data_IF_430245090155
#
_entry.id   IF_430245090155
#
_cell.length_a   1.000
_cell.length_b   1.000
_cell.length_c   1.000
_cell.angle_alpha   90.00
_cell.angle_beta   90.00
_cell.angle_gamma   90.00
#
_symmetry.space_group_name_H-M   'P 1'
#
loop_
_entity.id
_entity.type
_entity.pdbx_description
1 polymer ?
#
# COMPACT_ATOMS: atom_id res chain seq x y z
N UNK A 1 -25.40 -31.56 14.99
CA UNK A 1 -25.39 -30.82 13.89
C UNK A 1 -26.83 -30.39 13.14
N UNK A 2 -27.42 -29.51 13.30
CA UNK A 2 -28.08 -29.03 12.69
C UNK A 2 -28.33 -28.80 11.04
N UNK A 3 -29.15 -29.60 10.42
CA UNK A 3 -29.16 -30.05 8.90
C UNK A 3 -28.91 -28.22 8.10
N UNK A 4 -29.30 -27.38 8.68
CA UNK A 4 -29.44 -26.24 8.05
C UNK A 4 -30.80 -25.98 7.14
N UNK A 5 -30.92 -24.78 6.33
CA UNK A 5 -32.07 -24.80 5.51
C UNK A 5 -32.16 -25.39 4.03
N UNK A 6 -33.49 -26.37 4.16
CA UNK A 6 -33.40 -27.05 2.76
C UNK A 6 -32.90 -26.56 1.26
N UNK A 7 -32.02 -27.30 0.93
CA UNK A 7 -31.38 -26.71 -0.44
C UNK A 7 -31.68 -27.98 -1.66
N UNK A 8 -32.77 -28.64 -1.63
CA UNK A 8 -33.76 -29.57 -2.30
C UNK A 8 -33.71 -29.25 -3.81
N UNK A 9 -34.64 -27.84 -3.94
CA UNK A 9 -34.82 -27.22 -4.95
C UNK A 9 -34.57 -26.15 -5.59
N UNK A 10 -34.28 -25.64 -6.30
CA UNK A 10 -33.73 -24.82 -7.40
C UNK A 10 -33.59 -23.37 -6.41
N UNK A 11 -34.88 -23.31 -6.75
CA UNK A 11 -35.42 -21.85 -5.59
C UNK A 11 -34.68 -21.65 -3.98
N UNK A 12 -34.57 -23.15 -3.32
CA UNK A 12 -34.05 -23.13 -2.17
C UNK A 12 -32.98 -23.02 -1.95
N UNK A 13 -31.96 -23.82 -3.30
CA UNK A 13 -30.08 -23.55 -3.56
C UNK A 13 -30.39 -22.03 -3.41
N UNK A 14 -30.71 -21.30 -4.29
CA UNK A 14 -30.45 -20.21 -4.64
C UNK A 14 -31.00 -18.93 -3.63
N UNK A 15 -32.13 -18.95 -2.97
CA UNK A 15 -32.17 -18.52 -1.71
C UNK A 15 -31.57 -18.64 -0.25
N UNK A 16 -30.68 -19.72 -0.27
CA UNK A 16 -29.64 -20.03 0.03
C UNK A 16 -28.32 -19.39 0.33
N UNK A 17 -28.07 -19.44 -1.36
CA UNK A 17 -26.69 -18.79 -1.54
C UNK A 17 -27.09 -16.88 -1.36
N UNK A 18 -28.07 -16.79 -1.80
CA UNK A 18 -28.55 -15.44 -1.69
C UNK A 18 -28.73 -14.66 -0.19
N UNK A 19 -28.87 -15.59 0.81
CA UNK A 19 -28.60 -15.23 2.30
C UNK A 19 -26.84 -15.35 2.56
N UNK A 20 -26.37 -16.04 1.65
CA UNK A 20 -24.93 -16.00 2.07
C UNK A 20 -24.41 -15.04 1.59
N UNK A 21 -24.47 -14.03 0.24
CA UNK A 21 -23.90 -13.35 0.12
C UNK A 21 -24.46 -12.07 0.63
N UNK A 22 -25.57 -11.89 0.88
CA UNK A 22 -25.95 -10.65 1.58
C UNK A 22 -25.88 -10.72 3.17
N UNK A 23 -25.28 -11.77 4.01
CA UNK A 23 -24.21 -11.94 5.22
C UNK A 23 -22.80 -11.40 4.51
N UNK A 24 -22.24 -11.99 3.85
CA UNK A 24 -20.98 -11.73 3.45
C UNK A 24 -20.63 -10.18 2.98
N UNK A 25 -21.67 -9.59 2.10
CA UNK A 25 -21.65 -7.83 1.67
C UNK A 25 -21.78 -7.40 3.05
N UNK A 26 -22.96 -7.85 3.45
CA UNK A 26 -22.62 -6.76 5.43
C UNK A 26 -21.40 -6.83 5.56
N UNK A 27 -20.72 -7.91 6.12
CA UNK A 27 -19.54 -8.39 6.70
C UNK A 27 -18.38 -6.91 5.82
N UNK A 28 -18.32 -7.19 4.76
CA UNK A 28 -17.47 -6.18 3.37
C UNK A 28 -17.71 -5.14 3.97
N UNK A 29 -19.20 -4.63 4.08
CA UNK A 29 -19.43 -3.16 4.27
C UNK A 29 -19.05 -2.74 5.64
N UNK A 30 -19.27 -3.69 6.64
CA UNK A 30 -18.56 -2.76 7.84
C UNK A 30 -17.12 -2.81 7.93
N UNK A 31 -16.57 -4.09 7.19
CA UNK A 31 -15.21 -4.13 7.65
C UNK A 31 -14.62 -3.07 7.48
N UNK A 32 -14.94 -2.41 5.66
CA UNK A 32 -14.48 -0.72 5.13
C UNK A 32 -14.80 0.16 5.43
N UNK A 33 -15.95 -0.04 6.61
CA UNK A 33 -16.68 1.55 6.97
C UNK A 33 -16.22 1.75 8.56
N UNK A 34 -15.52 0.22 8.87
CA UNK A 34 -13.90 0.28 10.49
C UNK A 34 -15.26 -0.15 11.47
N UNK A 35 -16.90 -0.15 10.95
CA UNK A 35 -17.67 -0.54 11.89
C UNK A 35 -17.51 -2.22 12.74
N UNK A 36 -16.54 -2.23 13.15
CA UNK A 36 -16.48 -2.98 14.15
C UNK A 36 -17.41 -4.04 15.05
N UNK A 37 -18.35 -3.27 15.11
CA UNK A 37 -19.06 -3.12 16.36
C UNK A 37 -20.41 -3.72 15.98
N UNK A 38 -20.85 -3.79 14.62
CA UNK A 38 -21.96 -4.79 14.33
C UNK A 38 -21.86 -6.03 13.86
N UNK A 39 -20.88 -6.55 14.28
CA UNK A 39 -20.67 -8.31 13.88
C UNK A 39 -19.61 -8.95 15.28
N UNK A 40 -19.97 -10.08 15.65
CA UNK A 40 -19.39 -10.44 16.70
C UNK A 40 -18.19 -11.43 15.99
N UNK A 41 -18.40 -11.72 14.25
CA UNK A 41 -17.18 -11.73 13.81
C UNK A 41 -15.73 -11.45 13.54
N UNK A 42 -16.31 -9.79 13.86
CA UNK A 42 -14.60 -9.30 14.03
C UNK A 42 -13.58 -9.46 15.61
N UNK A 43 -14.28 -10.05 16.45
CA UNK A 43 -13.30 -10.68 17.47
C UNK A 43 -11.94 -11.84 16.73
N UNK A 44 -12.40 -11.83 15.34
CA UNK A 44 -10.79 -11.94 14.28
C UNK A 44 -10.86 -11.13 13.59
N UNK A 45 -9.55 -10.55 14.58
CA UNK A 45 -8.50 -9.90 13.88
C UNK A 45 -8.09 -9.76 12.34
N UNK A 46 -8.40 -11.24 11.55
CA UNK A 46 -8.36 -11.02 9.89
C UNK A 46 -9.84 -10.39 9.46
N UNK A 47 -10.67 -10.40 9.97
CA UNK A 47 -11.42 -9.58 9.68
C UNK A 47 -11.67 -7.84 9.22
N UNK A 48 -10.86 -7.62 9.99
CA UNK A 48 -10.64 -5.78 9.78
C UNK A 48 -9.77 -5.51 8.93
N UNK A 49 -10.23 -5.44 7.75
CA UNK A 49 -10.03 -5.20 6.26
C UNK A 49 -9.20 -3.79 6.37
N UNK A 50 -10.07 -2.61 6.04
CA UNK A 50 -9.61 -1.65 5.97
C UNK A 50 -8.39 -1.05 7.03
N UNK A 51 -8.89 -1.32 8.09
CA UNK A 51 -7.85 -1.01 9.23
C UNK A 51 -6.06 -1.56 8.52
N UNK A 52 -5.95 -2.79 8.46
CA UNK A 52 -4.97 -3.42 8.03
C UNK A 52 -4.47 -2.95 6.78
N UNK A 53 -5.40 -2.50 5.72
CA UNK A 53 -4.84 -1.99 4.85
C UNK A 53 -4.64 -0.79 4.72
N UNK A 54 -4.78 0.05 5.62
CA UNK A 54 -4.12 1.88 5.88
C UNK A 54 -2.73 1.67 6.66
N UNK A 55 -2.75 0.70 7.93
CA UNK A 55 -1.52 0.36 8.67
C UNK A 55 -0.49 0.15 8.00
N UNK A 56 -0.86 -0.76 6.64
CA UNK A 56 0.18 -1.77 5.49
C UNK A 56 0.50 0.14 4.84
N UNK A 57 -0.26 0.79 4.50
CA UNK A 57 -0.02 1.85 3.17
C UNK A 57 0.49 3.04 4.30
N UNK A 58 0.27 3.28 5.45
CA UNK A 58 1.63 3.98 6.07
C UNK A 58 2.84 3.37 6.06
N UNK A 59 2.93 2.37 6.80
CA UNK A 59 4.15 1.62 6.03
C UNK A 59 4.99 1.29 5.15
N UNK A 60 4.45 1.19 4.09
CA UNK A 60 4.91 2.10 2.42
C UNK A 60 4.96 3.38 2.55
N UNK A 61 4.47 3.70 2.84
CA UNK A 61 4.43 5.23 2.52
C UNK A 61 5.65 5.79 3.31
N UNK A 62 5.99 5.67 4.63
CA UNK A 62 7.36 5.57 5.52
C UNK A 62 8.46 4.61 5.01
N UNK A 63 8.55 3.60 4.74
CA UNK A 63 10.05 2.51 3.85
C UNK A 63 10.17 3.73 2.51
N UNK A 64 8.88 3.95 2.00
CA UNK A 64 9.08 4.54 0.36
C UNK A 64 9.69 5.48 0.50
N UNK A 65 9.29 6.78 1.77
CA UNK A 65 10.08 7.91 1.68
C UNK A 65 11.67 7.79 2.33
N UNK A 66 12.23 6.68 3.22
CA UNK A 66 13.29 6.37 3.43
C UNK A 66 14.12 5.42 2.47
N UNK A 67 13.98 4.47 1.48
CA UNK A 67 14.36 3.34 1.03
C UNK A 67 14.06 3.18 -0.71
N UNK A 68 13.28 4.25 -1.33
CA UNK A 68 13.01 4.30 -3.00
C UNK A 68 14.03 5.06 -3.87
N UNK A 69 14.87 5.92 -3.06
CA UNK A 69 16.25 6.66 -3.73
C UNK A 69 17.29 5.09 -3.75
N UNK A 70 18.13 5.69 -4.68
CA UNK A 70 19.39 4.92 -5.04
C UNK A 70 20.08 5.98 -4.26
N UNK A 71 20.47 6.95 -4.30
CA UNK A 71 21.53 7.72 -3.33
C UNK A 71 20.63 8.65 -2.29
N UNK A 72 20.80 8.40 -1.18
CA UNK A 72 20.68 9.76 -0.10
C UNK A 72 20.89 10.96 -0.60
N UNK A 73 19.61 11.33 -0.42
CA UNK A 73 20.08 13.00 -0.62
C UNK A 73 20.53 14.15 0.53
N UNK A 74 21.38 15.09 0.19
CA UNK A 74 22.33 15.80 0.96
C UNK A 74 20.92 16.45 1.72
N UNK A 75 21.74 16.89 3.37
CA UNK A 75 20.81 17.96 3.99
C UNK A 75 19.74 17.22 4.28
N UNK A 76 19.17 16.02 3.93
CA UNK A 76 17.90 15.38 4.70
C UNK A 76 18.11 15.00 6.23
N UNK A 77 17.63 15.18 7.07
CA UNK A 77 18.39 14.84 8.97
C UNK A 77 18.23 13.12 8.67
N UNK A 78 18.85 12.29 9.00
CA UNK A 78 18.59 10.37 9.21
C UNK A 78 16.99 10.47 9.98
N UNK A 79 16.01 10.31 9.45
CA UNK A 79 14.92 10.53 10.12
C UNK A 79 15.05 8.56 10.58
N UNK A 80 15.40 8.63 11.43
CA UNK A 80 15.62 7.29 12.10
C UNK A 80 13.60 6.54 11.94
N UNK A 81 13.19 5.70 11.87
CA UNK A 81 11.75 5.23 12.26
C UNK A 81 11.27 5.02 12.75
N UNK A 82 10.51 6.37 12.54
CA UNK A 82 10.17 6.82 14.08
C UNK A 82 8.61 6.64 14.22
N UNK A 83 7.72 5.69 15.09
CA UNK A 83 6.55 5.68 15.42
C UNK A 83 6.04 6.63 15.95
N UNK A 84 4.46 6.87 15.03
CA UNK A 84 3.77 8.30 15.23
C UNK A 84 3.80 9.11 16.52
N UNK A 85 3.88 10.24 16.73
CA UNK A 85 2.54 10.89 16.64
C UNK A 85 2.09 12.18 16.06
N UNK A 86 0.42 12.13 16.57
CA UNK A 86 -0.33 13.16 15.85
C UNK A 86 0.02 14.73 15.48
N UNK A 87 -0.94 15.23 14.92
CA UNK A 87 -0.98 16.47 13.60
C UNK A 87 -0.52 17.38 14.75
N UNK A 88 -0.18 18.53 13.86
CA UNK A 88 0.85 19.98 13.75
C UNK A 88 0.71 20.77 14.62
N UNK A 89 1.44 21.13 15.62
CA UNK A 89 1.39 22.36 16.45
C UNK A 89 2.65 23.47 15.61
N UNK A 90 2.53 24.71 15.42
CA UNK A 90 3.13 25.86 14.90
C UNK A 90 3.95 25.84 16.66
N UNK A 91 5.63 26.26 16.59
CA UNK A 91 6.47 26.61 16.76
C UNK A 91 7.63 26.27 17.28
N UNK A 92 8.70 27.45 16.87
CA UNK A 92 9.85 27.94 17.35
C UNK A 92 10.88 27.19 18.58
N UNK A 93 12.09 26.60 18.07
CA UNK A 93 13.08 26.79 19.08
C UNK A 93 13.91 25.37 19.11
N UNK A 94 14.99 25.32 18.93
CA UNK A 94 16.51 25.11 19.17
C UNK A 94 16.49 23.50 19.32
N UNK A 95 17.48 23.21 18.58
CA UNK A 95 17.73 21.04 18.77
C UNK A 95 19.00 21.91 19.69
N UNK A 96 19.12 20.34 20.75
CA UNK A 96 20.30 20.24 21.46
C UNK A 96 20.31 18.84 20.87
N UNK A 97 21.38 18.17 20.61
CA UNK A 97 21.91 17.00 20.33
C UNK A 97 22.58 16.30 21.60
N UNK A 98 21.72 15.16 21.55
CA UNK A 98 22.70 14.42 23.07
C UNK A 98 22.26 12.52 21.98
N UNK A 99 23.53 12.23 21.88
CA UNK A 99 24.05 10.98 20.85
C UNK A 99 22.95 10.25 22.06
N UNK A 100 22.40 9.02 21.96
CA UNK A 100 21.85 7.71 22.18
C UNK A 100 22.08 6.69 21.16
N UNK A 101 23.07 5.87 20.80
CA UNK A 101 22.97 5.00 20.19
C UNK A 101 22.14 4.13 20.26
N UNK A 102 20.80 3.97 19.86
CA UNK A 102 19.72 3.15 19.78
C UNK A 102 20.29 2.42 19.06
N UNK A 103 20.56 0.58 19.38
CA UNK A 103 20.56 -0.44 18.24
C UNK A 103 19.35 -0.85 17.43
N UNK A 104 19.47 -1.43 16.45
CA UNK A 104 18.93 -1.39 15.26
C UNK A 104 17.88 -2.72 15.62
N UNK A 105 16.87 -2.22 16.10
CA UNK A 105 15.27 -3.37 16.27
C UNK A 105 15.13 -3.72 14.96
N UNK A 106 15.43 -5.29 14.44
CA UNK A 106 15.07 -6.09 13.15
C UNK A 106 13.28 -5.96 13.00
N UNK A 107 12.96 -4.81 12.20
CA UNK A 107 11.56 -4.91 11.88
C UNK A 107 11.34 -6.36 11.26
N UNK A 108 10.74 -7.21 12.01
CA UNK A 108 9.65 -8.43 11.35
C UNK A 108 9.61 -8.07 10.10
N UNK A 109 10.45 -8.91 9.31
CA UNK A 109 9.51 -8.74 7.75
C UNK A 109 8.55 -9.70 7.54
N UNK A 110 7.53 -9.24 7.87
CA UNK A 110 6.43 -10.45 7.74
C UNK A 110 6.44 -11.19 6.53
N UNK A 111 7.38 -11.78 6.18
CA UNK A 111 6.75 -12.95 5.28
C UNK A 111 5.42 -13.84 5.01
N UNK A 112 4.66 -13.28 4.80
CA UNK A 112 3.49 -14.31 4.03
C UNK A 112 3.58 -15.47 4.29
N UNK A 113 2.59 -16.27 5.14
CA UNK A 113 3.34 -17.79 5.21
C UNK A 113 2.31 -18.24 3.79
N UNK A 114 2.78 -18.58 2.90
CA UNK A 114 2.50 -18.36 1.46
C UNK A 114 1.87 -20.16 1.49
N UNK A 115 2.07 -21.10 2.15
CA UNK A 115 1.83 -22.44 2.70
C UNK A 115 0.65 -22.26 2.74
N UNK A 116 -0.16 -21.16 3.29
CA UNK A 116 -1.19 -21.04 3.49
C UNK A 116 -2.15 -20.61 2.10
N UNK A 117 -2.06 -20.18 0.92
CA UNK A 117 -2.33 -19.61 0.13
C UNK A 117 -1.22 -20.07 -1.39
N UNK A 118 -1.57 -21.07 -1.54
CA UNK A 118 -0.71 -21.40 -3.11
C UNK A 118 -1.25 -21.01 -4.39
N UNK A 119 -2.51 -20.61 -4.22
CA UNK A 119 -2.98 -20.01 -5.47
C UNK A 119 -2.43 -18.41 -5.71
N UNK A 120 -1.81 -17.97 -4.97
CA UNK A 120 -1.16 -16.51 -4.87
C UNK A 120 0.44 -16.57 -5.40
N UNK A 121 0.76 -17.71 -5.07
CA UNK A 121 2.46 -18.11 -5.75
C UNK A 121 2.58 -17.30 -6.83
N UNK A 122 2.19 -17.12 -7.55
CA UNK A 122 2.38 -16.40 -9.24
C UNK A 122 2.61 -14.87 -9.34
N UNK A 123 1.57 -14.56 -8.42
CA UNK A 123 1.40 -13.01 -7.91
C UNK A 123 2.25 -12.40 -7.05
N UNK A 124 2.40 -12.89 -5.91
CA UNK A 124 3.17 -12.08 -4.86
C UNK A 124 4.86 -12.19 -4.81
N UNK A 125 4.88 -10.80 -4.52
CA UNK A 125 6.60 -10.98 -4.77
C UNK A 125 7.17 -11.36 -2.82
N UNK A 126 8.17 -12.37 -2.85
CA UNK A 126 8.29 -12.89 -2.05
C UNK A 126 9.54 -12.59 -1.00
N UNK A 127 9.91 -11.27 -1.06
CA UNK A 127 11.30 -10.68 -0.71
C UNK A 127 10.60 -9.21 0.38
N UNK A 128 10.99 -9.23 1.65
CA UNK A 128 11.43 -7.59 1.56
C UNK A 128 12.84 -6.88 1.12
N UNK A 129 12.35 -5.70 0.76
CA UNK A 129 13.71 -4.85 0.22
C UNK A 129 14.03 -4.37 1.80
N UNK A 130 15.04 -5.05 2.18
CA UNK A 130 16.19 -4.40 2.68
C UNK A 130 17.04 -4.28 1.79
N UNK A 131 16.20 -2.51 1.50
CA UNK A 131 17.43 -1.59 0.62
C UNK A 131 17.54 -0.54 1.28
N UNK A 132 18.79 -0.30 1.49
CA UNK A 132 18.95 0.97 2.01
C UNK A 132 20.28 1.90 1.22
N UNK A 133 19.59 3.03 1.25
CA UNK A 133 19.82 4.49 -0.31
C UNK A 133 21.26 4.59 0.07
N UNK A 134 22.28 4.55 -0.90
CA UNK A 134 23.79 4.85 -0.39
C UNK A 134 24.37 5.97 -1.08
N UNK A 135 25.19 6.10 -0.05
CA UNK A 135 25.63 7.59 0.19
C UNK A 135 26.43 7.68 -0.99
N UNK A 136 27.15 9.33 -0.87
CA UNK A 136 27.61 10.01 -2.28
C UNK A 136 26.62 10.52 -3.47
N UNK A 137 26.00 10.75 -2.90
CA UNK A 137 24.93 11.13 -4.35
C UNK A 137 25.90 12.37 -4.87
N UNK A 138 26.54 13.39 -4.78
CA UNK A 138 27.62 14.32 -4.97
C UNK A 138 28.01 13.69 -5.99
N UNK A 139 29.08 12.67 -5.92
CA UNK A 139 30.00 12.35 -7.00
C UNK A 139 29.17 11.80 -7.79
N UNK A 140 27.96 10.56 -7.49
CA UNK A 140 27.51 10.24 -8.13
C UNK A 140 26.29 10.99 -9.54
N UNK A 141 25.95 12.30 -9.03
CA UNK A 141 25.38 13.52 -9.59
C UNK A 141 26.98 13.98 -10.53
N UNK A 142 27.86 14.14 -9.99
CA UNK A 142 28.93 15.01 -10.96
C UNK A 142 29.35 13.21 -12.22
N UNK A 143 28.87 12.25 -12.31
CA UNK A 143 29.47 11.55 -13.00
C UNK A 143 28.49 11.34 -13.85
N UNK A 144 27.07 11.57 -13.33
CA UNK A 144 25.87 11.86 -14.39
C UNK A 144 26.38 13.39 -15.30
N UNK A 145 26.77 14.41 -15.02
CA UNK A 145 26.80 15.57 -15.53
C UNK A 145 28.02 15.30 -16.54
N UNK A 146 29.03 14.37 -15.75
CA UNK A 146 29.91 14.25 -16.67
C UNK A 146 30.33 13.51 -18.32
N UNK A 147 29.52 12.20 -17.82
CA UNK A 147 28.77 11.52 -18.58
C UNK A 147 27.74 12.31 -19.95
N UNK A 148 26.94 13.46 -19.45
CA UNK A 148 26.10 13.61 -20.58
C UNK A 148 25.76 15.21 -20.60
N UNK A 149 26.57 16.12 -20.43
CA UNK A 149 26.83 17.49 -20.38
C UNK A 149 27.11 17.61 -22.37
N UNK A 150 25.90 18.90 -22.74
CA UNK A 150 26.30 19.25 -23.63
C UNK A 150 27.43 20.57 -23.67
N UNK A 151 26.97 21.34 -25.23
CA UNK A 151 28.04 22.56 -24.63
C UNK A 151 27.36 23.93 -24.34
N UNK A 152 26.13 23.27 -22.98
CA UNK A 152 25.87 24.60 -22.72
C UNK A 152 26.75 25.53 -21.99
N UNK A 153 26.04 26.79 -22.12
CA UNK A 153 26.71 28.00 -21.08
C UNK A 153 26.12 28.42 -19.66
N UNK A 154 26.48 27.89 -18.85
CA UNK A 154 25.66 28.47 -17.67
C UNK A 154 24.87 28.03 -17.04
N UNK A 155 24.36 26.40 -17.46
CA UNK A 155 23.20 25.56 -17.21
C UNK A 155 23.66 24.28 -17.63
N UNK A 156 22.62 23.29 -17.88
CA UNK A 156 22.71 21.95 -18.03
C UNK A 156 21.55 21.81 -19.22
N UNK A 157 21.72 20.37 -19.37
CA UNK A 157 20.99 19.99 -20.83
C UNK A 157 19.42 19.12 -20.00
N UNK A 158 18.34 19.36 -20.74
CA UNK A 158 17.10 18.75 -19.75
C UNK A 158 17.18 17.35 -19.45
N UNK A 159 17.83 16.70 -20.79
CA UNK A 159 17.98 15.45 -20.16
C UNK A 159 18.82 14.46 -19.14
N UNK A 160 19.38 15.96 -18.76
CA UNK A 160 20.41 14.93 -17.28
C UNK A 160 19.27 14.96 -15.97
N UNK A 161 18.45 15.54 -16.10
CA UNK A 161 17.38 15.37 -14.85
C UNK A 161 16.64 14.74 -15.16
N UNK A 162 16.28 14.44 -16.27
CA UNK A 162 15.14 12.79 -16.03
C UNK A 162 16.14 11.55 -16.15
N UNK A 163 17.53 11.58 -16.85
CA UNK A 163 18.28 10.39 -16.48
C UNK A 163 18.50 10.43 -14.85
N UNK A 164 18.70 10.87 -14.00
CA UNK A 164 18.74 11.27 -12.66
C UNK A 164 18.06 10.86 -12.08
N UNK A 165 16.63 11.30 -12.78
CA UNK A 165 15.21 10.44 -11.99
C UNK A 165 14.98 9.27 -12.05
N UNK A 166 15.33 8.55 -13.60
CA UNK A 166 15.37 7.19 -13.55
C UNK A 166 16.10 6.55 -12.34
N UNK A 167 17.21 6.60 -12.65
CA UNK A 167 18.24 6.01 -11.64
C UNK A 167 18.39 6.39 -10.11
N UNK A 168 17.60 7.36 -10.02
CA UNK A 168 17.13 7.46 -8.59
C UNK A 168 15.85 6.86 -8.05
N UNK A 169 15.39 6.39 -8.79
CA UNK A 169 13.71 6.06 -8.99
C UNK A 169 13.91 4.15 -9.10
N UNK A 170 14.68 3.71 -9.47
CA UNK A 170 14.80 1.79 -9.68
C UNK A 170 14.04 1.10 -8.79
N UNK A 171 13.77 1.74 -7.36
CA UNK A 171 13.69 0.83 -6.79
C UNK A 171 11.91 0.96 -6.99
N UNK A 172 11.57 1.94 -7.38
CA UNK A 172 9.91 2.13 -7.09
C UNK A 172 9.45 1.22 -7.61
N UNK A 173 9.73 0.45 -8.33
CA UNK A 173 8.70 -0.90 -9.26
C UNK A 173 8.77 -1.74 -8.22
N UNK A 174 9.72 -2.50 -7.77
CA UNK A 174 9.77 -3.38 -6.69
C UNK A 174 9.23 -3.15 -5.22
N UNK A 175 9.39 -1.97 -4.99
CA UNK A 175 8.91 -1.62 -3.75
C UNK A 175 7.17 -1.81 -3.61
N UNK A 176 6.53 -0.83 -4.97
CA UNK A 176 5.25 -1.10 -5.25
C UNK A 176 4.27 -2.06 -5.60
N UNK A 177 5.22 -3.35 -6.27
CA UNK A 177 5.02 -4.76 -6.62
C UNK A 177 4.58 -5.37 -4.58
N UNK A 178 5.80 -4.72 -3.94
CA UNK A 178 5.57 -5.30 -2.77
C UNK A 178 4.37 -4.96 -1.71
N UNK A 179 4.63 -3.77 -1.61
CA UNK A 179 2.69 -3.13 -0.90
C UNK A 179 1.79 -4.04 -1.32
N UNK A 180 1.74 -4.01 -2.87
CA UNK A 180 0.64 -4.40 -3.36
C UNK A 180 0.03 -5.55 -3.45
N UNK A 181 1.26 -6.60 -3.21
CA UNK A 181 1.26 -8.19 -2.62
C UNK A 181 0.79 -8.10 -1.30
N UNK A 182 1.38 -7.42 -0.07
CA UNK A 182 0.60 -7.48 1.12
C UNK A 182 -0.56 -6.92 0.92
N UNK A 183 -1.12 -5.78 0.38
CA UNK A 183 -2.20 -5.49 0.21
C UNK A 183 -3.26 -6.82 -0.45
N UNK A 184 -2.60 -7.16 -1.68
CA UNK A 184 -3.71 -8.28 -1.96
C UNK A 184 -3.95 -9.85 -1.13
N UNK A 185 -2.53 -9.73 -0.67
CA UNK A 185 -2.64 -10.64 0.63
C UNK A 185 -4.00 -10.75 1.38
N UNK A 186 -3.80 -9.66 2.40
CA UNK A 186 -4.99 -8.87 2.98
C UNK A 186 -6.03 -9.10 2.73
N UNK A 187 -6.63 -8.57 1.45
CA UNK A 187 -8.20 -9.02 0.99
C UNK A 187 -8.73 -10.31 0.40
N UNK A 188 -7.44 -10.67 -0.25
CA UNK A 188 -7.46 -12.64 0.10
C UNK A 188 -8.24 -13.31 0.81
N UNK A 189 -7.14 -12.98 2.30
CA UNK A 189 -7.10 -13.76 3.37
C UNK A 189 -8.34 -13.18 3.78
N UNK A 190 -9.06 -12.07 3.44
CA UNK A 190 -10.12 -11.25 4.33
C UNK A 190 -11.30 -12.07 3.61
N UNK A 191 -11.59 -12.05 2.24
CA UNK A 191 -12.64 -12.78 0.95
C UNK A 191 -12.76 -13.89 2.13
N UNK A 192 -11.67 -15.31 2.08
CA UNK A 192 -11.83 -16.54 2.47
C UNK A 192 -11.82 -16.60 3.91
N UNK A 193 -11.74 -15.84 4.59
CA UNK A 193 -12.21 -15.90 6.26
C UNK A 193 -13.61 -15.21 6.36
N UNK A 194 -14.36 -14.23 5.37
CA UNK A 194 -15.15 -13.93 5.64
C UNK A 194 -16.38 -14.98 4.96
N UNK A 195 -16.49 -15.65 4.07
CA UNK A 195 -16.86 -16.48 3.68
C UNK A 195 -17.10 -17.72 4.85
N UNK A 196 -16.10 -18.35 5.29
CA UNK A 196 -15.95 -19.21 6.07
C UNK A 196 -16.53 -19.05 7.73
N UNK A 197 -16.57 -17.75 7.70
CA UNK A 197 -17.71 -16.77 8.73
C UNK A 197 -19.13 -16.85 8.32
N UNK A 198 -19.54 -16.85 7.16
CA UNK A 198 -21.25 -16.60 6.48
C UNK A 198 -21.56 -17.92 6.14
N UNK A 199 -20.83 -19.16 6.08
CA UNK A 199 -21.08 -20.34 5.57
C UNK A 199 -20.26 -22.07 6.09
N UNK A 200 -20.72 -22.11 7.14
CA UNK A 200 -20.43 -23.55 7.63
C UNK A 200 -20.59 -24.59 6.76
N UNK A 201 -21.18 -25.17 5.89
CA UNK A 201 -20.65 -25.99 5.38
C UNK A 201 -19.61 -25.88 4.01
N UNK A 202 -18.35 -27.00 4.68
CA UNK A 202 -17.25 -27.05 4.06
C UNK A 202 -17.28 -27.24 2.24
N UNK A 203 -18.32 -27.89 1.67
CA UNK A 203 -18.53 -28.52 0.17
C UNK A 203 -18.99 -26.89 -0.57
N UNK A 204 -19.38 -26.33 0.19
CA UNK A 204 -20.47 -24.92 -0.22
C UNK A 204 -19.09 -23.73 -0.86
N UNK A 205 -18.25 -23.84 0.83
CA UNK A 205 -17.31 -23.25 0.43
C UNK A 205 -15.78 -23.89 -0.28
N UNK A 206 -15.57 -24.56 -0.49
CA UNK A 206 -14.97 -25.31 -1.41
C UNK A 206 -14.94 -24.75 -2.72
N UNK A 207 -16.45 -25.11 -3.16
CA UNK A 207 -16.66 -25.16 -4.46
C UNK A 207 -16.76 -23.28 -5.10
N UNK A 208 -17.26 -22.79 -3.88
CA UNK A 208 -17.55 -21.46 -4.08
C UNK A 208 -15.75 -20.46 -4.16
N UNK A 209 -15.39 -20.77 -3.01
CA UNK A 209 -14.09 -20.21 -3.33
C UNK A 209 -12.94 -20.92 -4.83
N UNK A 210 -13.31 -22.19 -5.07
CA UNK A 210 -12.95 -22.26 -6.68
C UNK A 210 -13.67 -21.55 -7.55
N UNK A 211 -15.21 -21.46 -8.09
CA UNK A 211 -15.44 -20.98 -8.48
C UNK A 211 -15.11 -19.09 -8.66
N UNK A 212 -14.56 -18.92 -7.82
CA UNK A 212 -14.50 -17.46 -7.41
C UNK A 212 -13.33 -16.89 -7.99
N UNK A 213 -12.09 -18.27 -7.68
CA UNK A 213 -10.56 -17.99 -7.88
C UNK A 213 -10.20 -17.45 -8.95
N UNK A 214 -10.63 -17.38 -10.24
CA UNK A 214 -10.28 -17.43 -11.57
C UNK A 214 -9.79 -15.79 -11.65
N UNK A 215 -11.51 -15.44 -11.44
CA UNK A 215 -11.79 -13.77 -11.31
C UNK A 215 -11.27 -13.19 -10.22
N UNK A 216 -11.02 -13.71 -9.33
CA UNK A 216 -10.01 -12.65 -7.95
C UNK A 216 -8.33 -12.93 -8.53
N UNK A 217 -7.95 -13.67 -8.88
CA UNK A 217 -6.44 -13.59 -9.52
C UNK A 217 -6.45 -12.36 -10.57
N UNK A 218 -7.45 -12.78 -11.73
CA UNK A 218 -7.62 -11.46 -12.36
C UNK A 218 -7.62 -10.29 -12.23
N UNK A 219 -8.33 -9.65 -11.31
CA UNK A 219 -8.59 -8.15 -10.25
C UNK A 219 -7.50 -8.36 -9.73
N UNK A 220 -6.95 -9.22 -8.95
CA UNK A 220 -5.45 -8.73 -8.73
C UNK A 220 -4.38 -8.14 -9.67
N UNK A 221 -4.41 -8.93 -10.59
CA UNK A 221 -3.74 -9.04 -11.53
C UNK A 221 -3.56 -7.39 -12.45
N UNK A 222 -4.91 -7.25 -12.41
CA UNK A 222 -5.54 -5.63 -12.67
C UNK A 222 -4.66 -4.61 -11.77
N UNK A 223 -4.78 -4.68 -10.57
CA UNK A 223 -4.57 -4.15 -9.49
C UNK A 223 -3.09 -4.00 -9.56
N UNK A 224 -2.16 -5.01 -10.25
CA UNK A 224 -0.50 -4.82 -9.91
C UNK A 224 -0.26 -4.40 -10.96
N UNK A 225 -0.90 -4.97 -12.34
CA UNK A 225 -0.78 -3.52 -13.69
C UNK A 225 -0.74 -2.41 -13.41
N UNK A 226 -2.08 -1.93 -12.98
CA UNK A 226 -1.96 -0.53 -12.65
C UNK A 226 -0.89 0.25 -11.72
N UNK A 227 -0.57 -0.67 -10.74
CA UNK A 227 0.77 0.45 -9.70
C UNK A 227 2.26 0.22 -10.76
N UNK A 228 2.54 -0.90 -11.14
CA UNK A 228 3.45 -0.69 -12.19
C UNK A 228 3.21 0.30 -13.18
N UNK A 229 1.81 0.30 -14.11
CA UNK A 229 1.68 1.46 -14.84
C UNK A 229 2.11 3.01 -14.34
N UNK A 230 1.41 3.04 -12.91
CA UNK A 230 2.20 4.17 -12.51
C UNK A 230 3.67 4.50 -12.06
N UNK A 231 4.49 3.31 -11.92
CA UNK A 231 5.81 3.97 -11.87
C UNK A 231 6.20 4.24 -13.25
N UNK A 232 5.93 3.56 -14.52
CA UNK A 232 6.25 3.53 -15.57
C UNK A 232 5.71 4.94 -16.28
N UNK A 233 4.83 5.65 -15.76
CA UNK A 233 4.58 7.23 -15.81
C UNK A 233 5.36 7.74 -15.38
N UNK A 234 5.33 7.71 -13.97
CA UNK A 234 6.11 8.98 -13.21
C UNK A 234 7.86 8.62 -13.51
N UNK A 235 8.76 7.83 -14.59
CA UNK A 235 9.60 7.18 -14.24
C UNK A 235 10.26 7.50 -15.50
N UNK A 236 9.66 7.70 -16.75
CA UNK A 236 9.69 7.01 -18.12
C UNK A 236 9.39 8.88 -18.92
N UNK A 237 8.58 9.72 -17.77
CA UNK A 237 8.45 11.43 -18.30
C UNK A 237 9.63 11.72 -17.86
N UNK A 238 9.71 13.18 -19.24
CA UNK A 238 10.41 14.22 -18.43
C UNK A 238 10.44 14.72 -17.22
N UNK A 239 10.81 15.05 -16.21
CA UNK A 239 10.51 15.67 -15.06
C UNK A 239 9.28 17.12 -15.21
N UNK A 240 8.19 17.39 -14.75
CA UNK A 240 7.22 18.48 -14.81
C UNK A 240 6.31 18.42 -13.58
N UNK A 241 6.02 19.77 -13.35
CA UNK A 241 5.45 19.33 -11.95
C UNK A 241 4.48 21.18 -12.31
N UNK A 242 3.29 20.44 -12.08
CA UNK A 242 2.18 21.82 -11.74
C UNK A 242 1.87 22.06 -10.14
N UNK A 243 2.68 21.44 -9.56
CA UNK A 243 2.58 21.44 -8.13
C UNK A 243 3.62 22.75 -7.28
N UNK A 244 3.34 23.82 -6.77
CA UNK A 244 4.07 24.64 -6.81
C UNK A 244 4.51 24.84 -5.45
N UNK A 245 4.76 23.86 -4.51
CA UNK A 245 5.30 23.25 -3.61
C UNK A 245 7.03 22.78 -4.24
N UNK A 246 6.92 22.84 -5.30
CA UNK A 246 8.78 22.22 -6.31
C UNK A 246 9.56 23.55 -6.27
N UNK A 247 8.96 25.01 -6.00
CA UNK A 247 9.28 25.86 -5.74
C UNK A 247 10.15 26.25 -4.42
N UNK A 248 8.83 26.03 -3.43
CA UNK A 248 9.55 26.03 -2.33
C UNK A 248 10.18 25.02 -1.82
N UNK A 249 10.46 23.77 -2.30
CA UNK A 249 11.73 22.95 -2.16
C UNK A 249 12.83 23.36 -2.64
N UNK A 250 12.48 24.03 -3.68
CA UNK A 250 14.06 24.02 -4.49
C UNK A 250 14.22 25.54 -3.42
N UNK A 251 14.40 26.33 -3.34
CA UNK A 251 14.59 27.16 -2.55
C UNK A 251 15.33 26.91 -0.94
N UNK A 252 14.34 26.10 -0.31
CA UNK A 252 14.94 25.22 0.76
C UNK A 252 16.05 24.34 0.81
N UNK A 253 16.21 23.86 -0.36
CA UNK A 253 17.28 23.47 -0.71
C UNK A 253 18.54 24.17 -0.99
N UNK A 254 18.93 24.96 -1.60
CA UNK A 254 19.38 26.34 -2.22
C UNK A 254 19.96 26.95 -0.60
N UNK A 255 18.97 26.98 0.24
CA UNK A 255 19.17 27.95 1.56
C UNK A 255 19.90 26.98 2.36
N UNK A 256 19.25 25.53 2.76
CA UNK A 256 20.00 24.77 3.05
C UNK A 256 21.85 24.43 3.24
N UNK A 257 22.20 24.76 2.10
CA UNK A 257 23.27 24.55 1.36
C UNK A 257 24.07 25.92 1.87
N UNK A 258 23.76 26.76 1.05
CA UNK A 258 23.69 28.53 1.94
C UNK A 258 24.55 28.35 3.20
N UNK A 259 23.25 27.90 4.47
CA UNK A 259 23.41 27.98 5.58
C UNK A 259 24.22 27.37 6.06
N UNK A 260 24.62 25.70 5.58
CA UNK A 260 25.67 24.98 6.05
C UNK A 260 26.88 25.71 5.43
N UNK A 261 27.30 26.19 4.49
CA UNK A 261 28.73 26.90 4.42
C UNK A 261 28.90 28.29 5.23
N UNK A 262 28.12 29.10 5.18
CA UNK A 262 27.42 30.10 6.24
C UNK A 262 28.13 29.81 7.72
N UNK A 263 27.23 28.77 7.84
CA UNK A 263 27.99 27.92 9.48
C UNK A 263 29.26 27.86 10.04
N UNK A 264 29.65 27.38 8.89
CA UNK A 264 31.41 26.62 8.91
C UNK A 264 32.02 28.20 8.93
N UNK A 265 31.66 29.75 8.99
CA UNK A 265 32.62 30.77 9.09
C UNK A 265 31.58 31.40 10.13
N UNK A 266 30.23 30.71 11.13
CA UNK A 266 30.06 31.83 12.10
C UNK A 266 30.86 31.72 13.31
N UNK A 267 30.54 32.32 13.89
CA UNK A 267 31.12 32.32 15.37
C UNK A 267 30.05 32.75 16.43
N UNK A 268 29.86 32.30 17.68
CA UNK A 268 29.66 32.45 18.69
C UNK A 268 29.72 34.03 19.23
N UNK A 269 29.14 35.21 19.42
CA UNK A 269 28.93 36.13 19.94
C UNK A 269 29.00 36.07 21.63
N UNK A 270 29.62 36.22 21.85
CA UNK A 270 30.35 36.15 23.83
C UNK A 270 29.11 37.02 24.40
N UNK A 271 28.52 37.82 24.25
CA UNK A 271 26.97 38.54 24.98
C UNK A 271 26.13 37.52 24.61
N UNK A 272 25.52 37.65 23.74
CA UNK A 272 24.20 37.13 22.91
C UNK A 272 24.02 35.21 22.67
N UNK A 273 25.40 35.04 22.88
CA UNK A 273 25.49 33.19 22.04
C UNK A 273 25.02 33.28 20.80
N UNK A 274 24.28 34.17 19.91
CA UNK A 274 24.13 34.11 18.90
C UNK A 274 25.21 33.62 17.45
N UNK A 275 24.90 33.01 16.46
CA UNK A 275 25.53 32.81 15.47
C UNK A 275 25.64 33.86 14.68
N UNK A 276 26.83 34.22 14.85
CA UNK A 276 27.10 36.35 13.77
C UNK A 276 28.28 35.37 12.57
N UNK A 277 28.14 36.30 11.64
CA UNK A 277 29.00 36.00 10.06
C UNK A 277 29.42 36.97 9.68
N UNK A 278 30.29 37.46 9.50
CA UNK A 278 31.00 38.56 8.80
C UNK A 278 30.11 38.90 7.44
N UNK A 279 29.80 39.94 7.27
CA UNK A 279 29.30 40.10 5.27
C UNK A 279 30.15 40.48 4.59
N UNK A 280 31.85 40.40 4.89
CA UNK A 280 32.89 40.36 4.09
C UNK A 280 33.34 39.08 3.75
N UNK A 281 32.78 37.89 4.46
CA UNK A 281 32.94 36.85 4.58
C UNK A 281 31.72 35.95 3.21
N UNK A 282 30.39 36.77 2.69
CA UNK A 282 29.86 36.41 2.28
C UNK A 282 30.47 36.23 0.65
N UNK A 283 30.46 36.66 0.16
CA UNK A 283 31.16 36.93 -1.15
C UNK A 283 31.96 35.62 -1.53
N UNK A 284 32.65 34.84 -0.62
CA UNK A 284 34.15 33.98 -0.73
C UNK A 284 33.27 32.64 -0.84
N UNK A 285 32.04 32.68 -0.20
CA UNK A 285 30.92 31.78 -0.52
C UNK A 285 30.46 31.29 -1.68
N UNK A 286 30.07 32.30 -2.93
CA UNK A 286 29.94 32.30 -4.01
C UNK A 286 31.08 32.16 -5.15
N UNK A 287 32.25 32.75 -4.89
CA UNK A 287 33.36 32.95 -5.75
C UNK A 287 34.24 31.73 -5.80
N UNK A 288 34.17 31.28 -4.69
CA UNK A 288 35.48 29.55 -4.44
C UNK A 288 34.91 28.39 -5.46
N UNK A 289 33.68 28.63 -5.87
CA UNK A 289 33.00 27.28 -7.23
C UNK A 289 33.51 27.34 -8.19
N UNK A 290 34.03 26.18 -8.84
CA UNK A 290 33.98 25.88 -10.34
C UNK A 290 32.63 25.74 -10.51
N UNK A 291 32.83 26.10 -12.27
CA UNK A 291 31.82 26.07 -12.36
C UNK A 291 31.12 24.46 -12.41
N UNK A 292 32.02 22.94 -12.78
CA UNK A 292 31.32 22.07 -12.43
C UNK A 292 30.81 22.06 -10.94
N UNK A 293 31.11 22.53 -9.75
CA UNK A 293 30.54 22.20 -8.53
C UNK A 293 29.65 22.95 -8.63
N UNK A 294 29.33 24.42 -8.78
CA UNK A 294 28.10 25.10 -8.89
C UNK A 294 26.97 24.18 -9.98
N UNK A 295 27.10 23.58 -11.20
CA UNK A 295 26.43 22.74 -11.93
C UNK A 295 25.98 21.64 -10.45
N UNK A 296 26.62 20.62 -10.54
CA UNK A 296 26.49 19.57 -9.85
C UNK A 296 25.43 19.84 -8.78
N UNK A 297 25.74 21.14 -7.56
CA UNK A 297 24.58 21.67 -6.67
C UNK A 297 23.51 21.39 -7.04
N UNK A 298 23.17 22.17 -7.90
CA UNK A 298 21.93 22.95 -8.78
C UNK A 298 20.95 21.99 -9.30
N UNK A 299 21.86 20.78 -10.11
CA UNK A 299 21.60 19.76 -10.33
C UNK A 299 20.65 19.13 -9.14
N UNK A 300 21.20 18.86 -8.40
CA UNK A 300 20.88 17.90 -7.31
C UNK A 300 19.79 18.18 -6.38
N UNK A 301 20.11 20.01 -5.74
CA UNK A 301 18.59 21.03 -5.12
C UNK A 301 17.85 20.70 -6.19
N UNK A 302 17.61 20.78 -7.54
CA UNK A 302 16.36 20.72 -8.60
C UNK A 302 15.87 19.25 -8.56
N UNK A 303 16.48 17.93 -8.23
CA UNK A 303 16.76 17.04 -8.33
C UNK A 303 15.69 16.47 -7.18
N UNK A 304 16.54 16.98 -5.94
CA UNK A 304 15.77 16.80 -4.46
C UNK A 304 14.44 17.21 -4.56
N UNK A 305 14.35 18.68 -4.77
CA UNK A 305 12.69 19.14 -5.23
C UNK A 305 11.92 18.93 -5.88
N UNK A 306 12.17 18.05 -6.93
CA UNK A 306 11.33 17.38 -7.95
C UNK A 306 11.36 15.97 -7.12
N UNK A 307 12.18 15.10 -7.00
CA UNK A 307 11.65 13.33 -6.48
C UNK A 307 11.12 14.16 -5.40
N UNK A 308 10.74 14.95 -3.99
CA UNK A 308 9.82 15.08 -2.81
C UNK A 308 9.01 15.03 -3.43
N UNK A 309 8.42 15.61 -4.79
CA UNK A 309 6.77 16.23 -5.09
C UNK A 309 6.80 14.91 -5.88
N UNK A 310 7.23 14.52 -6.74
CA UNK A 310 6.85 13.26 -7.50
C UNK A 310 6.64 11.78 -6.64
N UNK A 311 7.72 11.93 -5.56
CA UNK A 311 7.65 10.40 -4.53
C UNK A 311 6.54 10.26 -4.16
N UNK A 312 5.74 11.88 -3.45
CA UNK A 312 4.55 11.70 -2.97
C UNK A 312 3.29 12.07 -3.54
N UNK A 313 2.94 12.51 -4.61
CA UNK A 313 2.07 12.55 -5.38
C UNK A 313 2.03 10.82 -6.13
N UNK A 314 3.35 9.95 -6.05
CA UNK A 314 3.18 8.62 -6.10
C UNK A 314 2.97 7.92 -5.20
N UNK A 315 2.80 7.60 -4.10
CA UNK A 315 2.47 6.98 -3.04
C UNK A 315 0.79 7.40 -2.90
N UNK A 316 0.36 8.27 -3.15
CA UNK A 316 -0.98 8.74 -3.12
C UNK A 316 -1.43 8.39 -4.34
N UNK A 317 -1.08 8.21 -5.26
CA UNK A 317 -1.77 7.50 -6.72
C UNK A 317 -1.52 6.30 -6.54
N UNK A 318 -0.53 5.26 -5.88
CA UNK A 318 -0.84 4.18 -6.06
C UNK A 318 -1.98 3.57 -5.03
N UNK A 319 -1.85 4.64 -3.69
CA UNK A 319 -3.63 4.08 -2.76
C UNK A 319 -4.66 4.02 -3.45
N UNK A 320 -4.93 5.17 -4.19
CA UNK A 320 -6.14 5.37 -4.71
C UNK A 320 -6.55 4.64 -6.29
N UNK A 321 -5.43 4.28 -6.90
CA UNK A 321 -5.83 3.84 -7.67
C UNK A 321 -5.39 2.15 -7.71
N UNK A 322 -4.59 1.68 -7.49
CA UNK A 322 -4.25 0.61 -7.53
C UNK A 322 -4.91 -0.18 -6.56
N UNK A 323 -5.19 0.48 -5.08
CA UNK A 323 -5.42 0.20 -3.89
C UNK A 323 -6.85 0.49 -3.74
N UNK A 324 -7.35 1.76 -3.46
CA UNK A 324 -8.62 1.82 -3.16
C UNK A 324 -9.90 1.47 -4.45
N UNK A 325 -9.29 1.89 -5.53
CA UNK A 325 -10.15 1.69 -6.78
C UNK A 325 -10.26 0.33 -7.02
N UNK A 326 -9.28 -0.59 -7.44
CA UNK A 326 -8.82 -1.87 -8.02
C UNK A 326 -9.31 -2.76 -7.07
N UNK A 327 -8.66 -2.53 -5.42
CA UNK A 327 -9.05 -3.56 -4.55
C UNK A 327 -10.50 -3.55 -3.70
N UNK A 328 -10.92 -2.46 -3.70
CA UNK A 328 -11.44 -1.98 -2.44
C UNK A 328 -13.06 -1.52 -2.82
N UNK A 329 -12.68 -0.13 -3.52
CA UNK A 329 -14.08 0.60 -3.22
C UNK A 329 -14.76 0.47 -5.13
N UNK A 330 -13.85 -0.06 -6.20
CA UNK A 330 -14.64 0.83 -7.22
C UNK A 330 -15.28 -0.58 -7.96
N UNK A 331 -15.67 -0.21 -9.08
CA UNK A 331 -16.51 -1.33 -9.55
C UNK A 331 -16.23 -2.34 -10.02
N UNK A 332 -15.05 -2.95 -10.06
CA UNK A 332 -14.42 -3.94 -10.08
C UNK A 332 -13.68 -4.52 -9.31
N UNK A 333 -13.82 -4.23 -7.79
CA UNK A 333 -13.16 -4.56 -6.78
C UNK A 333 -13.66 -6.16 -5.97
N UNK A 334 -12.70 -6.90 -5.90
CA UNK A 334 -12.67 -8.28 -5.74
C UNK A 334 -13.37 -8.60 -4.13
N UNK A 335 -14.10 -7.70 -3.52
CA UNK A 335 -14.88 -7.85 -2.37
C UNK A 335 -16.50 -7.66 -3.19
N UNK A 336 -16.71 -7.31 -3.93
CA UNK A 336 -17.87 -7.04 -4.59
C UNK A 336 -18.44 -8.30 -5.47
N UNK A 337 -17.17 -8.95 -5.75
CA UNK A 337 -17.24 -10.83 -6.71
C UNK A 337 -18.65 -11.20 -6.06
N UNK A 338 -18.89 -11.76 -4.83
CA UNK A 338 -19.45 -12.55 -4.52
C UNK A 338 -20.78 -11.33 -4.02
N UNK A 339 -21.84 -11.49 -4.65
CA UNK A 339 -22.50 -10.60 -4.25
C UNK A 339 -24.14 -11.00 -4.83
N UNK A 340 -25.41 -10.87 -3.91
CA UNK A 340 -26.85 -11.59 -4.49
C UNK A 340 -27.37 -11.40 -5.51
N UNK A 341 -26.59 -10.05 -6.95
CA UNK A 341 -26.74 -10.19 -8.16
C UNK A 341 -26.06 -11.38 -8.95
N UNK A 342 -24.91 -11.88 -8.10
CA UNK A 342 -23.66 -13.28 -8.66
C UNK A 342 -24.56 -14.06 -8.77
N UNK A 343 -25.13 -14.31 -7.59
CA UNK A 343 -26.03 -15.63 -7.56
C UNK A 343 -27.67 -15.61 -8.18
N UNK A 344 -28.25 -14.96 -8.24
CA UNK A 344 -29.10 -14.50 -9.11
C UNK A 344 -28.78 -14.77 -10.68
N UNK A 345 -27.41 -14.58 -11.21
CA UNK A 345 -26.76 -14.51 -12.57
C UNK A 345 -26.75 -16.33 -12.97
N UNK A 346 -26.29 -17.12 -11.54
CA UNK A 346 -25.64 -18.65 -11.82
C UNK A 346 -26.99 -19.49 -12.53
N UNK A 347 -26.50 -20.28 -13.68
CA UNK A 347 -27.55 -21.52 -13.94
C UNK A 347 -27.50 -22.23 -13.34
N UNK A 348 -28.67 -23.16 -13.38
CA UNK A 348 -29.08 -24.68 -12.29
C UNK A 348 -28.03 -25.22 -11.93
N UNK A 349 -26.94 -25.68 -13.33
CA UNK A 349 -26.22 -26.78 -13.01
C UNK A 349 -25.26 -26.05 -12.17
N UNK A 350 -24.92 -24.60 -12.22
CA UNK A 350 -23.56 -24.10 -11.30
C UNK A 350 -24.51 -24.17 -9.73
N UNK A 351 -25.90 -23.75 -9.81
CA UNK A 351 -26.16 -23.67 -8.46
C UNK A 351 -26.32 -24.64 -7.99
N UNK A 352 -26.70 -25.94 -8.41
CA UNK A 352 -26.87 -27.32 -8.41
C UNK A 352 -25.60 -27.81 -7.56
N UNK A 353 -24.30 -27.79 -7.93
CA UNK A 353 -22.73 -27.85 -7.77
C UNK A 353 -22.75 -27.45 -7.29
N UNK A 354 -23.10 -26.28 -6.26
CA UNK A 354 -22.32 -25.32 -5.09
C UNK A 354 -22.95 -25.84 -4.17
N UNK A 355 -24.28 -25.57 -4.25
CA UNK A 355 -25.37 -25.44 -2.82
C UNK A 355 -26.24 -26.55 -2.81
N UNK A 356 -26.42 -27.59 -3.93
CA UNK A 356 -26.96 -28.59 -4.08
C UNK A 356 -26.98 -30.15 -2.57
N UNK A 357 -27.79 -30.26 -2.25
CA UNK A 357 -27.48 -31.02 -0.34
C UNK A 357 -26.90 -32.46 -1.61
N UNK A 358 -26.22 -33.08 -0.89
CA UNK A 358 -25.91 -34.69 -1.27
C UNK A 358 -26.99 -35.63 -0.89
N UNK A 359 -26.78 -36.17 -1.56
CA UNK A 359 -28.15 -37.48 -1.50
C UNK A 359 -28.01 -37.99 0.13
N UNK A 360 -26.99 -38.05 0.78
CA UNK A 360 -27.18 -38.50 2.03
C UNK A 360 -27.73 -37.23 2.81
N UNK A 361 -27.58 -36.30 2.77
CA UNK A 361 -28.00 -35.37 3.72
C UNK A 361 -29.55 -35.34 3.19
N UNK A 362 -29.74 -35.50 2.11
CA UNK A 362 -31.32 -34.79 1.59
C UNK A 362 -31.88 -36.47 2.05
N UNK A 363 -31.88 -37.80 2.26
CA UNK A 363 -32.06 -38.75 2.60
C UNK A 363 -32.40 -38.66 4.32
N UNK A 364 -31.23 -38.10 4.77
CA UNK A 364 -31.53 -37.74 6.37
C UNK A 364 -32.31 -36.87 6.51
N UNK A 365 -32.70 -35.75 5.46
CA UNK A 365 -33.90 -34.86 5.90
C UNK A 365 -35.28 -34.92 5.56
N UNK A 366 -34.80 -35.90 4.87
CA UNK A 366 -36.42 -36.85 4.55
C UNK A 366 -37.08 -37.79 5.65
N UNK A 367 -35.87 -38.39 6.21
CA UNK A 367 -36.20 -39.12 7.28
C UNK A 367 -36.55 -38.38 8.49
N UNK A 368 -36.05 -37.50 8.63
CA UNK A 368 -36.29 -36.53 10.10
C UNK A 368 -37.79 -35.27 9.60
N UNK A 369 -37.82 -35.54 8.85
CA UNK A 369 -39.47 -34.71 8.22
C UNK A 369 -40.03 -35.28 8.38
N UNK A 370 -40.08 -37.04 8.23
CA UNK A 370 -41.22 -37.86 7.98
C UNK A 370 -41.19 -38.23 9.49
N UNK A 371 -40.39 -38.32 10.40
CA UNK A 371 -40.40 -38.50 11.62
C UNK A 371 -40.81 -37.05 12.73
N UNK A 372 -41.04 -35.89 12.59
CA UNK A 372 -41.33 -34.76 12.98
C UNK A 372 -43.03 -34.66 12.48
N UNK A 373 -43.41 -35.16 11.01
CA UNK A 373 -45.07 -35.19 11.10
C UNK A 373 -45.14 -36.30 11.87
N UNK A 374 -44.74 -37.46 11.81
CA UNK A 374 -45.40 -38.38 12.90
C UNK A 374 -45.59 -37.89 13.98
N UNK A 375 -44.57 -37.36 14.83
CA UNK A 375 -44.58 -36.57 15.97
C UNK A 375 -46.06 -35.89 16.47
N UNK A 376 -45.85 -34.68 15.54
CA UNK A 376 -46.90 -33.83 15.65
C UNK A 376 -48.16 -34.68 15.73
N UNK A 377 -48.73 -35.86 14.56
CA UNK A 377 -49.52 -35.93 14.15
C UNK A 377 -50.20 -37.37 15.53
N UNK A 378 -49.11 -37.70 16.18
CA UNK A 378 -49.00 -38.51 17.97
C UNK A 378 -49.58 -37.28 18.55
N UNK A 379 -48.96 -36.06 19.09
CA UNK A 379 -49.79 -34.85 19.64
C UNK A 379 -50.86 -34.08 19.59
N UNK A 380 -51.62 -34.11 18.20
CA UNK A 380 -52.86 -34.11 17.79
C UNK A 380 -53.84 -35.22 18.68
N UNK A 381 -53.29 -36.64 18.56
CA UNK A 381 -54.20 -37.88 19.07
C UNK A 381 -53.99 -37.59 20.69
N UNK A 382 -52.97 -37.30 21.42
CA UNK A 382 -53.32 -37.27 22.62
C UNK A 382 -53.51 -35.79 23.26
N UNK A 383 -53.73 -35.02 22.71
CA UNK A 383 -54.06 -33.47 22.89
C UNK A 383 -55.45 -33.30 23.09
#
# INVERSE_FOLDING_TARGET
MSLGPPRQTERQQQQFLVDVASKFQSIVGASLDADYSTHESFADGDLRLITKVVNTSEDFASDFEACAHTYSFEGEPPKSLQTMPSLPLFSDGEYDDQDEEAKISKKSCNIFDMNLYPDLEGLLSQGCTSHQPAEGIMPWITQIHLRSRGAELGTFGPHILSSAFQEQSIYWKKMARQYLSKVIFCVHKFILRALENVCSDTRVLEELTSGLMAELLTKYDSSMNQAIHLVDIERHKKPYTLNHYFNENLQNARNRRTLKALKEKAWKENETKRNVVDVNDIPSLIQNRSNMEHTTEEIHDILQAYYKVARKRFVDNVYHQAVDHCLLSGPSNPLGLFCEQWVLDLNDERLRSISGETRVIQERRQNLQTALQGLAQALEILG
#
